data_IF_808640983843
#
_entry.id   IF_808640983843
#
_cell.length_a   1.000
_cell.length_b   1.000
_cell.length_c   1.000
_cell.angle_alpha   90.00
_cell.angle_beta   90.00
_cell.angle_gamma   90.00
#
_symmetry.space_group_name_H-M   'P 1'
#
loop_
_entity.id
_entity.type
_entity.pdbx_description
1 polymer ?
#
# COMPACT_ATOMS: atom_id res chain seq x y z
N UNK A 1 21.44 3.12 29.89
CA UNK A 1 21.35 1.50 29.62
C UNK A 1 20.40 1.41 28.58
N UNK A 2 18.87 1.54 29.32
CA UNK A 2 17.74 1.09 28.35
C UNK A 2 17.89 1.93 26.38
N UNK A 3 18.34 2.88 26.28
CA UNK A 3 18.71 3.46 25.34
C UNK A 3 19.72 2.35 24.34
N UNK A 4 20.54 1.83 24.39
CA UNK A 4 21.07 0.98 24.08
C UNK A 4 22.30 1.88 23.57
N UNK A 5 22.78 2.88 24.42
CA UNK A 5 23.99 3.93 24.37
C UNK A 5 25.60 3.37 25.12
N UNK A 6 26.04 3.14 24.21
CA UNK A 6 27.67 2.63 24.48
C UNK A 6 28.59 3.97 24.53
N UNK A 7 27.98 4.97 24.72
CA UNK A 7 28.86 5.89 24.74
C UNK A 7 29.22 6.53 26.32
N UNK A 8 28.71 5.55 27.26
CA UNK A 8 28.79 5.67 28.71
C UNK A 8 29.36 4.70 29.26
N UNK A 9 30.38 4.17 29.71
CA UNK A 9 30.66 2.85 30.69
C UNK A 9 29.71 2.75 31.86
N UNK A 10 29.09 1.60 31.91
CA UNK A 10 28.07 0.96 33.37
C UNK A 10 28.64 -0.25 33.40
N UNK A 11 28.83 -0.39 34.90
CA UNK A 11 29.05 -1.81 35.31
C UNK A 11 28.16 -2.43 35.04
N UNK A 12 28.15 -4.01 34.59
CA UNK A 12 27.09 -5.15 35.11
C UNK A 12 26.66 -5.19 35.77
N UNK A 13 26.65 -4.62 36.89
CA UNK A 13 25.72 -4.78 38.19
C UNK A 13 24.70 -3.95 37.95
N UNK A 14 25.37 -2.68 37.54
CA UNK A 14 24.57 -1.45 37.49
C UNK A 14 23.41 -1.56 35.88
N UNK A 15 23.83 -2.13 35.21
CA UNK A 15 23.04 -2.53 34.17
C UNK A 15 22.10 -3.67 34.63
N UNK A 16 22.19 -4.86 35.56
CA UNK A 16 21.10 -5.60 35.38
C UNK A 16 20.07 -5.06 36.67
N UNK A 17 20.79 -3.94 37.77
CA UNK A 17 19.30 -3.33 38.89
C UNK A 17 18.68 -2.45 37.40
N UNK A 18 19.18 -1.84 36.91
CA UNK A 18 18.10 -0.70 35.89
C UNK A 18 17.03 -1.97 35.05
N UNK A 19 17.54 -3.10 34.71
CA UNK A 19 16.78 -3.74 33.99
C UNK A 19 15.84 -4.62 34.24
N UNK A 20 16.07 -4.73 35.71
CA UNK A 20 15.23 -5.92 36.67
C UNK A 20 14.34 -4.45 37.49
N UNK A 21 14.47 -3.39 37.62
CA UNK A 21 13.78 -2.08 38.02
C UNK A 21 12.56 -1.85 36.53
N UNK A 22 12.99 -1.99 35.49
CA UNK A 22 12.21 -1.68 34.29
C UNK A 22 11.23 -2.70 33.95
N UNK A 23 11.83 -3.86 34.21
CA UNK A 23 11.07 -5.06 34.16
C UNK A 23 9.62 -4.91 35.33
N UNK A 24 10.09 -4.71 36.53
CA UNK A 24 9.32 -4.87 37.93
C UNK A 24 8.37 -3.56 37.42
N UNK A 25 8.71 -2.52 36.80
CA UNK A 25 7.84 -1.16 36.75
C UNK A 25 6.85 -1.63 35.87
N UNK A 26 6.99 -2.71 34.98
CA UNK A 26 6.87 -2.94 32.96
C UNK A 26 7.13 -1.29 32.44
N UNK A 27 8.00 -0.65 32.18
CA UNK A 27 8.59 0.08 31.73
C UNK A 27 8.82 -0.15 30.13
N UNK A 28 7.65 0.42 29.57
CA UNK A 28 7.82 0.64 28.30
C UNK A 28 8.79 1.83 27.76
N UNK A 29 9.39 1.60 27.05
CA UNK A 29 10.48 2.61 26.08
C UNK A 29 9.67 3.64 25.19
N UNK A 30 9.54 4.68 25.69
CA UNK A 30 8.88 5.67 24.75
C UNK A 30 9.28 5.69 23.10
N UNK A 31 8.65 5.38 21.92
CA UNK A 31 9.18 5.23 20.86
C UNK A 31 9.24 6.88 20.20
N UNK A 32 8.11 7.35 21.26
CA UNK A 32 8.58 9.34 21.10
C UNK A 32 9.39 9.83 21.01
N UNK A 33 10.18 9.54 22.41
CA UNK A 33 11.36 10.01 23.05
C UNK A 33 12.55 9.69 22.12
N UNK A 34 13.09 8.54 21.73
CA UNK A 34 13.73 7.53 20.30
C UNK A 34 13.79 8.31 19.57
N UNK A 35 12.47 8.82 18.86
CA UNK A 35 11.88 9.56 17.47
C UNK A 35 12.83 10.82 17.68
N UNK A 36 12.67 11.37 18.26
CA UNK A 36 13.27 13.31 18.70
C UNK A 36 14.81 12.99 18.85
N UNK A 37 15.33 11.53 19.04
CA UNK A 37 16.74 11.70 18.72
C UNK A 37 17.06 11.01 17.27
N UNK A 38 16.17 11.16 16.34
CA UNK A 38 16.25 10.53 14.85
C UNK A 38 16.20 9.46 14.68
N UNK A 39 15.60 8.70 15.91
CA UNK A 39 15.70 7.18 15.55
C UNK A 39 13.93 6.40 14.78
N UNK A 40 13.82 5.44 13.99
CA UNK A 40 12.70 5.46 13.24
C UNK A 40 11.43 5.07 14.47
N UNK A 41 10.58 5.42 13.96
CA UNK A 41 9.15 4.82 15.01
C UNK A 41 8.92 3.55 14.71
N UNK A 42 9.33 2.55 13.58
CA UNK A 42 8.72 1.05 13.21
C UNK A 42 7.56 1.09 13.19
N UNK A 43 7.03 2.18 12.11
CA UNK A 43 5.50 2.75 11.90
C UNK A 43 5.70 2.72 10.64
N UNK A 44 4.47 1.52 9.95
CA UNK A 44 4.25 1.90 8.34
C UNK A 44 2.44 2.08 7.99
N UNK A 45 2.18 3.24 7.84
CA UNK A 45 1.14 3.24 7.24
C UNK A 45 0.55 2.68 5.85
N UNK A 46 -0.81 2.17 6.21
CA UNK A 46 -1.26 1.24 5.19
C UNK A 46 -2.61 1.78 4.91
N UNK A 47 -2.66 2.49 3.22
CA UNK A 47 -3.90 3.15 3.36
C UNK A 47 -4.86 2.47 2.27
N UNK A 48 -5.75 1.94 2.52
CA UNK A 48 -6.69 0.79 1.61
C UNK A 48 -8.21 1.77 1.36
N UNK A 49 -8.55 1.72 -0.08
CA UNK A 49 -9.97 2.09 0.13
C UNK A 49 -11.23 1.80 0.75
N UNK A 50 -11.19 0.51 0.43
CA UNK A 50 -12.22 -0.60 1.93
C UNK A 50 -11.67 -1.74 2.02
N UNK A 51 -12.14 -2.61 3.40
CA UNK A 51 -11.72 -3.62 3.87
C UNK A 51 -12.47 -5.02 3.28
N UNK A 52 -13.67 -4.37 2.64
CA UNK A 52 -15.12 -5.41 2.08
C UNK A 52 -14.04 -5.90 1.09
N UNK A 53 -13.35 -5.44 0.33
CA UNK A 53 -12.73 -6.21 -0.60
C UNK A 53 -11.62 -6.94 -0.51
N UNK A 54 -11.81 -8.27 -0.81
CA UNK A 54 -10.50 -9.48 -0.20
C UNK A 54 -9.23 -9.15 -0.47
N UNK A 55 -9.37 -8.83 -1.64
CA UNK A 55 -7.95 -8.50 -2.41
C UNK A 55 -7.22 -7.24 -1.22
N UNK A 56 -7.78 -6.26 -0.78
CA UNK A 56 -7.15 -5.03 0.42
C UNK A 56 -6.98 -6.24 1.75
N UNK A 57 -7.51 -7.08 2.12
CA UNK A 57 -7.53 -7.41 3.24
C UNK A 57 -6.18 -9.00 2.95
N UNK A 58 -6.18 -9.56 2.03
CA UNK A 58 -4.86 -10.19 1.83
C UNK A 58 -3.76 -9.63 1.54
N UNK A 59 -3.81 -8.57 1.15
CA UNK A 59 -2.83 -7.45 0.64
C UNK A 59 -1.91 -7.37 2.41
N UNK A 60 -3.24 -6.78 3.46
CA UNK A 60 -2.77 -6.10 4.02
C UNK A 60 -1.73 -7.57 5.10
N UNK A 61 -2.70 -8.56 4.80
CA UNK A 61 -1.98 -9.75 5.94
C UNK A 61 -0.58 -10.12 5.18
N UNK A 62 -0.58 -10.46 3.87
CA UNK A 62 0.75 -10.24 3.28
C UNK A 62 1.61 -9.09 3.71
N UNK A 63 1.74 -7.98 4.02
CA UNK A 63 2.52 -6.74 4.15
C UNK A 63 2.61 -7.06 5.80
N UNK A 64 1.77 -7.47 6.44
CA UNK A 64 2.23 -7.68 8.06
C UNK A 64 2.70 -8.71 8.41
N UNK A 65 2.82 -9.39 7.57
CA UNK A 65 3.77 -10.89 7.63
C UNK A 65 5.53 -10.22 7.00
N UNK A 66 5.62 -9.69 6.21
CA UNK A 66 6.81 -8.65 5.74
C UNK A 66 7.33 -7.91 7.24
N UNK A 67 6.62 -7.46 7.18
CA UNK A 67 6.50 -6.12 8.16
C UNK A 67 7.16 -6.13 9.91
N UNK A 68 6.38 -7.13 10.10
CA UNK A 68 6.74 -8.15 11.55
C UNK A 68 8.30 -8.47 11.17
N UNK A 69 8.79 -8.99 10.42
CA UNK A 69 10.18 -10.01 10.43
C UNK A 69 11.19 -8.80 10.52
N UNK A 70 11.21 -7.05 9.95
CA UNK A 70 11.42 -6.33 10.14
C UNK A 70 11.05 -5.41 12.12
N UNK A 71 10.44 -5.73 12.32
CA UNK A 71 10.31 -5.18 13.38
C UNK A 71 9.06 -3.73 13.19
N UNK A 72 8.66 -3.56 12.42
CA UNK A 72 7.63 -3.29 11.78
C UNK A 72 6.21 -3.12 12.45
N UNK A 73 5.45 -2.17 13.06
CA UNK A 73 4.06 -2.36 13.36
C UNK A 73 3.16 -2.09 12.18
N UNK A 74 2.27 -2.12 11.91
CA UNK A 74 0.94 -1.29 10.87
C UNK A 74 0.18 -0.92 11.26
N UNK A 75 -0.39 0.72 10.76
CA UNK A 75 -1.37 1.39 10.79
C UNK A 75 -2.35 1.43 9.83
N UNK A 76 -3.17 0.61 10.05
CA UNK A 76 -4.43 0.35 8.53
C UNK A 76 -5.08 1.36 8.95
N UNK A 77 -5.31 1.82 7.63
CA UNK A 77 -6.36 2.97 7.65
C UNK A 77 -7.45 2.86 6.09
N UNK A 78 -8.95 2.38 6.67
CA UNK A 78 -9.67 3.02 5.55
C UNK A 78 -9.98 4.43 4.97
N UNK A 79 -9.67 4.67 3.94
CA UNK A 79 -9.78 5.86 2.96
C UNK A 79 -11.46 5.66 2.53
N UNK A 80 -12.21 4.92 2.55
CA UNK A 80 -13.69 4.83 2.14
C UNK A 80 -13.64 5.60 0.45
N UNK A 81 -12.26 5.08 -0.27
CA UNK A 81 -12.55 5.72 -1.43
C UNK A 81 -12.18 7.42 -1.34
N UNK A 82 -12.54 8.06 -0.70
CA UNK A 82 -12.51 9.80 -0.44
C UNK A 82 -11.14 10.56 -0.20
N UNK A 83 -10.98 10.89 -1.27
CA UNK A 83 -9.63 12.01 -1.41
C UNK A 83 -9.62 12.63 -0.54
N UNK A 84 -10.93 13.33 0.52
CA UNK A 84 -10.94 14.64 1.24
C UNK A 84 -9.94 13.52 3.05
N UNK A 85 -11.05 12.48 3.17
CA UNK A 85 -10.62 11.64 3.91
C UNK A 85 -9.10 10.57 4.06
N UNK A 86 -8.49 10.84 2.73
CA UNK A 86 -7.28 10.03 2.55
C UNK A 86 -6.46 11.13 2.68
N UNK A 87 -6.30 12.41 2.70
CA UNK A 87 -5.63 13.53 2.87
C UNK A 87 -5.75 13.47 4.62
N UNK A 88 -6.64 13.75 5.35
CA UNK A 88 -6.47 13.57 6.67
C UNK A 88 -5.87 12.35 7.41
N UNK A 89 -6.12 10.85 6.81
CA UNK A 89 -5.23 10.21 7.35
C UNK A 89 -3.70 10.38 7.19
N UNK A 90 -3.37 11.22 6.22
CA UNK A 90 -1.76 11.18 5.45
C UNK A 90 -1.46 12.17 6.65
N UNK A 91 -2.16 13.27 6.69
CA UNK A 91 -1.59 14.10 7.70
C UNK A 91 -1.75 13.49 9.43
N UNK A 92 -2.56 12.74 10.10
CA UNK A 92 -1.92 12.35 11.30
C UNK A 92 -1.65 11.21 11.42
N UNK A 93 -1.02 10.50 10.01
CA UNK A 93 0.59 9.84 10.02
C UNK A 93 1.45 10.59 10.21
N UNK A 94 1.98 11.83 9.43
CA UNK A 94 2.84 12.27 9.29
C UNK A 94 3.04 13.11 10.24
N UNK A 95 2.04 13.64 11.17
CA UNK A 95 2.13 14.02 12.68
C UNK A 95 2.61 12.51 13.52
N UNK A 96 2.15 11.54 12.90
CA UNK A 96 2.49 10.16 14.18
C UNK A 96 4.29 10.08 13.81
N UNK A 97 4.88 11.11 12.70
CA UNK A 97 6.04 10.28 12.12
C UNK A 97 6.22 8.84 11.52
N UNK A 98 5.55 8.72 10.92
CA UNK A 98 5.26 7.22 10.05
C UNK A 98 6.76 7.00 9.06
N UNK A 99 7.02 5.72 9.78
CA UNK A 99 8.66 5.63 8.73
C UNK A 99 8.25 5.50 7.30
N UNK A 100 7.20 4.68 6.75
CA UNK A 100 7.02 4.66 4.90
C UNK A 100 5.19 4.40 5.11
N UNK A 101 4.86 4.64 3.53
CA UNK A 101 3.46 4.39 3.48
C UNK A 101 3.45 3.38 2.32
N UNK A 102 2.55 2.72 2.53
CA UNK A 102 1.95 1.75 1.51
C UNK A 102 0.11 2.05 1.03
N UNK A 103 0.17 2.75 -0.18
CA UNK A 103 -1.48 3.26 -0.57
C UNK A 103 -1.64 2.82 -1.75
N UNK A 104 -3.27 2.38 -1.66
CA UNK A 104 -3.84 2.53 -2.86
C UNK A 104 -4.83 3.44 -3.02
N UNK A 105 -4.38 4.61 -3.69
CA UNK A 105 -4.71 5.70 -3.81
C UNK A 105 -6.28 6.08 -4.03
N UNK A 106 -7.38 7.13 -3.37
CA UNK A 106 -8.38 6.94 -3.87
C UNK A 106 -8.48 7.84 -5.02
N UNK A 107 -9.66 7.69 -5.54
CA UNK A 107 -9.75 8.83 -6.92
C UNK A 107 -9.25 10.00 -5.96
N UNK A 108 -8.71 11.10 -7.54
CA UNK A 108 -7.70 11.93 -7.49
C UNK A 108 -6.52 12.03 -6.85
N UNK A 109 -6.24 10.58 -6.08
CA UNK A 109 -4.90 10.23 -4.67
C UNK A 109 -3.81 10.85 -5.64
N UNK A 110 -3.00 10.91 -6.67
CA UNK A 110 -2.19 11.49 -7.58
C UNK A 110 -1.96 12.98 -6.43
N UNK A 111 -2.82 13.66 -6.01
CA UNK A 111 -2.49 15.09 -5.47
C UNK A 111 -2.28 14.63 -3.98
N UNK A 112 -3.05 13.81 -3.26
CA UNK A 112 -2.53 13.24 -2.20
C UNK A 112 -0.91 12.59 -1.61
N UNK A 113 -0.74 11.90 -2.84
CA UNK A 113 0.41 10.87 -3.00
C UNK A 113 1.62 12.13 -2.91
N UNK A 114 1.67 12.80 -3.23
CA UNK A 114 2.23 14.51 -4.05
C UNK A 114 2.68 15.09 -2.48
N UNK A 115 1.88 14.75 -1.10
CA UNK A 115 2.26 15.17 -0.15
C UNK A 115 3.13 14.52 0.85
N UNK A 116 2.99 13.21 0.55
CA UNK A 116 3.95 12.41 1.06
C UNK A 116 5.54 12.32 0.66
N UNK A 117 5.30 12.61 -0.68
CA UNK A 117 6.74 12.76 -1.27
C UNK A 117 7.30 13.97 -1.21
N UNK A 118 6.90 15.27 -0.74
CA UNK A 118 7.47 16.44 -0.47
C UNK A 118 8.12 15.97 1.07
N UNK A 119 7.21 15.56 1.86
CA UNK A 119 7.93 14.98 2.81
C UNK A 119 9.41 14.06 3.20
N UNK A 120 9.59 13.33 2.18
CA UNK A 120 10.62 12.89 1.93
C UNK A 120 10.37 11.45 2.29
N UNK A 121 9.50 10.58 2.81
CA UNK A 121 9.00 9.36 2.97
C UNK A 121 8.57 8.89 2.39
N UNK A 122 9.29 7.08 2.21
CA UNK A 122 9.14 6.13 1.28
C UNK A 122 7.66 5.79 1.34
N UNK A 123 7.06 5.83 0.12
CA UNK A 123 5.99 5.23 -0.15
C UNK A 123 5.62 4.57 -1.72
N UNK A 124 4.86 2.86 -1.23
CA UNK A 124 4.68 1.84 -2.25
C UNK A 124 3.23 2.21 -2.73
N UNK A 125 3.25 2.35 -3.77
CA UNK A 125 1.57 2.43 -4.76
C UNK A 125 1.28 1.02 -5.10
N UNK A 126 0.08 0.79 -4.60
CA UNK A 126 -0.60 -0.27 -4.73
C UNK A 126 -1.66 -0.62 -6.06
N UNK A 127 -2.31 -1.30 -6.46
CA UNK A 127 -3.28 -1.54 -7.23
C UNK A 127 -3.40 -0.52 -8.58
N UNK A 128 -3.62 0.65 -7.79
CA UNK A 128 -4.23 1.79 -8.86
C UNK A 128 -3.18 2.92 -9.20
N UNK A 129 -2.58 3.11 -10.45
CA UNK A 129 -1.60 3.52 -11.06
C UNK A 129 -1.77 5.49 -10.88
N UNK A 130 -0.70 6.10 -10.41
CA UNK A 130 -0.73 7.63 -10.50
C UNK A 130 -1.06 8.15 -11.57
N UNK A 131 -1.81 8.98 -11.81
CA UNK A 131 -1.56 10.18 -13.28
C UNK A 131 -0.78 11.29 -12.84
N UNK A 132 1.09 10.74 -12.88
CA UNK A 132 1.74 11.80 -12.56
C UNK A 132 3.27 11.30 -13.33
N UNK A 133 3.40 12.50 -13.95
CA UNK A 133 4.88 12.26 -14.37
C UNK A 133 5.85 12.46 -13.63
N UNK A 134 6.19 11.59 -12.33
CA UNK A 134 7.12 11.17 -12.00
C UNK A 134 7.56 9.90 -11.26
N UNK A 135 8.51 9.32 -11.04
CA UNK A 135 8.23 7.86 -10.56
C UNK A 135 8.50 7.72 -9.30
N UNK A 136 7.80 6.47 -9.03
CA UNK A 136 7.15 6.09 -8.21
C UNK A 136 7.14 4.33 -7.76
N UNK A 137 7.45 3.80 -6.39
CA UNK A 137 7.38 2.60 -6.75
C UNK A 137 6.20 1.61 -6.64
N UNK A 138 5.69 0.93 -7.63
CA UNK A 138 4.41 0.79 -8.26
C UNK A 138 3.83 -1.15 -8.06
N UNK A 139 3.40 -1.65 -7.44
CA UNK A 139 2.60 -2.79 -7.36
C UNK A 139 1.94 -3.10 -7.64
N UNK A 140 1.20 -3.90 -8.96
CA UNK A 140 -0.07 -3.84 -9.48
C UNK A 140 0.14 -5.17 -10.43
N UNK A 141 -1.49 -5.60 -10.26
CA UNK A 141 -1.50 -7.00 -11.77
C UNK A 141 -1.43 -6.47 -12.59
N UNK A 142 -1.19 -7.20 -13.59
CA UNK A 142 -0.88 -7.14 -15.27
C UNK A 142 -1.92 -7.29 -15.46
N UNK A 143 -2.91 -6.39 -15.49
CA UNK A 143 -3.80 -5.93 -15.76
C UNK A 143 -4.13 -6.33 -17.45
N UNK A 144 -3.65 -5.78 -18.27
CA UNK A 144 -3.41 -6.06 -19.92
C UNK A 144 -3.43 -7.45 -20.31
N UNK A 145 -2.37 -7.95 -19.58
CA UNK A 145 -2.57 -9.65 -19.95
C UNK A 145 -3.31 -10.90 -19.19
N UNK A 146 -3.45 -10.33 -17.89
CA UNK A 146 -4.56 -11.15 -17.50
C UNK A 146 -5.79 -11.43 -18.06
N UNK A 147 -6.04 -9.91 -18.82
CA UNK A 147 -7.57 -9.88 -19.43
C UNK A 147 -7.44 -10.18 -20.76
N UNK A 148 -6.24 -10.26 -21.36
CA UNK A 148 -5.92 -10.87 -22.69
C UNK A 148 -5.96 -12.21 -22.59
N UNK A 149 -5.48 -13.11 -21.87
CA UNK A 149 -5.61 -14.31 -21.88
C UNK A 149 -6.94 -14.94 -21.15
N UNK A 150 -7.59 -13.94 -20.25
CA UNK A 150 -9.13 -14.77 -20.70
C UNK A 150 -10.05 -14.64 -21.42
N UNK A 151 -9.85 -13.28 -22.21
CA UNK A 151 -10.47 -13.35 -23.83
C UNK A 151 -10.16 -14.13 -24.39
N UNK A 152 -8.93 -14.45 -25.10
CA UNK A 152 -8.03 -15.85 -25.59
C UNK A 152 -8.80 -16.80 -25.51
N UNK A 153 -8.57 -17.36 -24.29
CA UNK A 153 -9.14 -18.51 -23.82
C UNK A 153 -10.90 -18.82 -23.97
N UNK A 154 -11.70 -17.93 -23.44
CA UNK A 154 -12.99 -17.91 -24.57
C UNK A 154 -12.86 -18.05 -25.69
N UNK A 155 -11.99 -17.38 -26.38
CA UNK A 155 -12.05 -17.46 -28.00
C UNK A 155 -11.89 -18.52 -28.12
N UNK A 156 -10.45 -18.98 -27.86
CA UNK A 156 -10.45 -20.34 -28.65
C UNK A 156 -10.66 -21.56 -28.36
N UNK A 157 -11.83 -21.84 -27.24
CA UNK A 157 -12.72 -22.57 -26.89
C UNK A 157 -14.27 -22.35 -27.64
N UNK A 158 -13.82 -21.33 -28.49
CA UNK A 158 -15.30 -21.21 -29.77
C UNK A 158 -16.16 -20.33 -29.34
N UNK A 159 -16.44 -19.79 -28.15
CA UNK A 159 -16.97 -18.61 -27.79
C UNK A 159 -17.24 -17.27 -28.69
N UNK A 160 -17.98 -16.72 -29.56
CA UNK A 160 -17.63 -15.34 -29.83
C UNK A 160 -18.55 -14.28 -29.47
N UNK A 161 -19.65 -14.43 -28.48
CA UNK A 161 -20.69 -13.82 -28.35
C UNK A 161 -19.91 -13.59 -26.31
N UNK A 162 -19.09 -12.57 -26.46
CA UNK A 162 -18.23 -12.12 -24.98
C UNK A 162 -18.49 -10.69 -24.95
N UNK A 163 -19.22 -10.58 -23.30
CA UNK A 163 -19.74 -9.62 -22.61
C UNK A 163 -18.50 -8.97 -21.88
N UNK A 164 -18.36 -7.74 -21.55
CA UNK A 164 -17.06 -7.30 -20.84
C UNK A 164 -18.07 -6.49 -20.06
N UNK A 165 -18.01 -6.81 -19.14
CA UNK A 165 -18.57 -5.78 -17.69
C UNK A 165 -17.21 -5.10 -17.13
N UNK A 166 -17.25 -4.07 -17.00
CA UNK A 166 -16.01 -3.10 -16.69
C UNK A 166 -16.79 -1.52 -15.99
N UNK A 167 -15.84 -1.32 -14.69
CA UNK A 167 -16.61 0.16 -14.01
C UNK A 167 -15.25 0.99 -14.93
N UNK A 168 -15.99 1.97 -14.99
CA UNK A 168 -15.34 3.63 -15.52
C UNK A 168 -15.09 4.83 -14.63
N UNK A 169 -14.00 4.22 -14.41
CA UNK A 169 -12.75 4.63 -12.92
C UNK A 169 -11.35 5.14 -14.18
N UNK A 170 -11.37 6.66 -13.51
CA UNK A 170 -10.06 7.28 -13.77
C UNK A 170 -8.96 6.56 -13.12
N UNK A 171 -8.69 5.20 -13.38
CA UNK A 171 -7.58 4.52 -12.83
C UNK A 171 -7.11 3.70 -13.56
N UNK A 172 -5.69 4.04 -14.10
CA UNK A 172 -5.57 3.10 -15.87
C UNK A 172 -4.89 1.73 -15.37
N UNK A 173 -5.17 1.52 -14.69
CA UNK A 173 -5.42 -0.57 -14.59
C UNK A 173 -6.77 -0.64 -15.01
N UNK A 174 -7.72 0.04 -15.22
CA UNK A 174 -8.59 -0.44 -15.10
C UNK A 174 -9.45 -0.12 -17.12
N UNK A 175 -8.57 0.68 -17.65
CA UNK A 175 -8.41 1.19 -18.97
C UNK A 175 -7.45 0.20 -19.74
N UNK A 176 -7.04 -0.69 -18.77
CA UNK A 176 -5.70 -1.78 -19.67
C UNK A 176 -6.53 -3.08 -19.90
N UNK A 177 -7.50 -3.11 -19.32
CA UNK A 177 -8.43 -4.34 -19.06
C UNK A 177 -9.25 -3.92 -20.41
N UNK A 178 -9.46 -3.23 -20.42
CA UNK A 178 -10.74 -2.98 -21.49
C UNK A 178 -10.18 -3.11 -22.99
N UNK A 179 -8.78 -2.00 -22.67
CA UNK A 179 -8.15 -2.13 -24.47
C UNK A 179 -7.44 -3.56 -24.34
N UNK A 180 -7.27 -4.26 -23.72
CA UNK A 180 -6.60 -5.63 -23.90
C UNK A 180 -8.24 -6.70 -24.06
N UNK A 181 -8.95 -6.26 -23.87
CA UNK A 181 -10.59 -7.24 -24.33
C UNK A 181 -10.84 -6.88 -25.67
N UNK A 182 -10.48 -5.46 -26.32
CA UNK A 182 -11.03 -5.02 -27.45
C UNK A 182 -9.79 -5.83 -28.41
N UNK A 183 -8.57 -5.38 -28.22
CA UNK A 183 -7.41 -5.98 -29.12
C UNK A 183 -7.84 -7.43 -29.30
N UNK A 184 -8.03 -8.26 -28.55
CA UNK A 184 -8.39 -9.46 -28.84
C UNK A 184 -9.45 -9.78 -29.60
N UNK A 185 -10.32 -9.37 -29.18
CA UNK A 185 -11.89 -9.74 -30.10
C UNK A 185 -11.43 -8.98 -31.56
N UNK A 186 -10.77 -8.19 -31.73
CA UNK A 186 -10.22 -7.60 -33.33
C UNK A 186 -9.25 -8.73 -33.68
N UNK A 187 -8.29 -9.18 -33.12
CA UNK A 187 -7.59 -10.25 -34.01
C UNK A 187 -8.12 -11.10 -33.97
N UNK A 188 -8.99 -11.55 -33.34
CA UNK A 188 -10.13 -12.92 -34.16
C UNK A 188 -11.06 -12.74 -34.58
N UNK A 189 -11.67 -11.66 -35.30
CA UNK A 189 -12.36 -11.26 -35.77
C UNK A 189 -13.86 -11.04 -35.37
N UNK A 190 -13.95 -10.88 -34.33
CA UNK A 190 -15.22 -11.10 -33.74
C UNK A 190 -15.48 -9.12 -33.65
N UNK A 191 -16.58 -8.98 -34.52
CA UNK A 191 -16.82 -7.70 -34.39
C UNK A 191 -17.97 -7.13 -33.55
N UNK A 192 -18.48 -5.94 -33.15
CA UNK A 192 -19.66 -4.98 -32.39
C UNK A 192 -21.28 -5.67 -32.71
N UNK A 193 -20.91 -6.44 -34.15
CA UNK A 193 -22.27 -7.10 -34.31
C UNK A 193 -22.64 -8.25 -34.04
N UNK A 194 -21.06 -8.86 -33.53
CA UNK A 194 -21.19 -10.71 -32.72
C UNK A 194 -21.76 -10.46 -31.09
N UNK A 195 -22.12 -9.23 -30.92
CA UNK A 195 -22.02 -8.98 -29.66
C UNK A 195 -23.15 -8.75 -28.86
N UNK A 196 -24.23 -8.54 -29.73
CA UNK A 196 -25.53 -8.30 -29.44
C UNK A 196 -26.06 -9.44 -29.00
#
# INVERSE_FOLDING_TARGET
>A
ILNGSTKRYVSEDMRRRVEAAAKELNYVKSSAASSLKGKKRKIIAVLVPQFANQMFTELVLGVERVADRYGYILSICNTFDDPQRELEIIRRMQAQRVDGYIITPSRDGGKNTRQIRKIGVPMVVVDRLLNINEDYFLVSAQNYESTYMAAEHLLKNGHRRIAFIGWKADFGGLERREQAYRTILEAYGVTGEDQI
#
